data_IF_644537761492
#
_entry.id   IF_644537761492
#
_cell.length_a   1.000
_cell.length_b   1.000
_cell.length_c   1.000
_cell.angle_alpha   90.00
_cell.angle_beta   90.00
_cell.angle_gamma   90.00
#
_symmetry.space_group_name_H-M   'P 1'
#
loop_
_entity.id
_entity.type
_entity.pdbx_description
1 polymer ?
#
# COMPACT_ATOMS: atom_id res chain seq x y z
N UNK A 1 28.29 23.87 45.89
CA UNK A 1 27.31 22.95 44.94
C UNK A 1 26.70 23.89 43.88
N UNK A 2 27.03 23.96 42.74
CA UNK A 2 27.27 24.39 41.37
C UNK A 2 25.44 23.68 40.92
N UNK A 3 24.68 24.26 40.94
CA UNK A 3 23.43 23.68 40.30
C UNK A 3 23.55 22.88 38.90
N UNK A 4 23.76 21.96 38.41
CA UNK A 4 23.55 21.70 37.54
C UNK A 4 21.93 22.12 36.72
N UNK A 5 21.77 22.95 35.81
CA UNK A 5 20.51 23.65 35.49
C UNK A 5 20.02 21.81 34.78
N UNK A 6 19.42 20.72 34.94
CA UNK A 6 18.70 19.96 34.02
C UNK A 6 18.14 20.75 32.61
N UNK A 7 19.07 20.33 31.55
CA UNK A 7 18.44 20.81 30.30
C UNK A 7 17.81 19.98 29.81
N UNK A 8 16.44 20.90 30.46
CA UNK A 8 15.05 19.92 29.79
C UNK A 8 14.82 19.92 28.23
N UNK A 9 15.01 18.96 27.52
CA UNK A 9 14.55 18.70 26.01
C UNK A 9 13.43 18.22 25.77
N UNK A 10 12.43 18.47 25.30
CA UNK A 10 11.28 18.56 24.95
C UNK A 10 11.11 17.20 23.81
N UNK A 11 10.81 16.14 24.24
CA UNK A 11 10.50 15.04 22.71
C UNK A 11 9.82 14.80 22.48
N UNK A 12 8.95 15.02 21.06
CA UNK A 12 7.26 14.63 20.76
C UNK A 12 7.73 13.09 20.27
N UNK A 13 6.61 12.16 20.39
CA UNK A 13 5.98 11.24 19.31
C UNK A 13 5.29 11.22 18.41
N UNK A 14 5.39 10.59 17.10
CA UNK A 14 4.65 10.48 16.24
C UNK A 14 3.96 9.31 16.10
N UNK A 15 2.96 8.98 15.74
CA UNK A 15 2.12 7.35 14.96
C UNK A 15 2.19 7.84 13.46
N UNK A 16 2.43 7.25 12.43
CA UNK A 16 2.76 6.99 11.22
C UNK A 16 1.81 5.82 11.17
N UNK A 17 0.74 5.80 10.05
CA UNK A 17 -0.42 5.30 9.96
C UNK A 17 -0.04 4.50 8.32
N UNK A 18 -0.53 3.28 8.43
CA UNK A 18 -0.35 2.13 7.55
C UNK A 18 -0.95 2.86 6.36
N UNK A 19 -2.10 3.47 6.28
CA UNK A 19 -2.99 4.02 5.20
C UNK A 19 -3.54 3.36 4.53
N UNK A 20 -4.58 3.41 3.77
CA UNK A 20 -5.05 2.30 2.44
C UNK A 20 -3.87 1.91 1.70
N UNK A 21 -3.22 0.88 1.18
CA UNK A 21 -2.09 0.57 0.06
C UNK A 21 -2.65 -0.63 -0.52
N UNK A 22 -2.64 -0.62 -1.76
CA UNK A 22 -2.40 -1.67 -2.43
C UNK A 22 -1.13 -2.31 -2.10
N UNK A 23 -1.26 -3.91 -2.22
CA UNK A 23 -0.21 -5.15 -1.73
C UNK A 23 -0.68 -5.93 -3.07
N UNK A 24 0.65 -6.85 -3.04
CA UNK A 24 0.63 -8.27 -4.15
C UNK A 24 0.74 -8.70 -2.37
N UNK A 25 0.69 -10.25 -3.50
CA UNK A 25 0.60 -11.51 -2.38
C UNK A 25 1.90 -11.29 -1.77
N UNK A 26 1.83 -13.00 -1.37
CA UNK A 26 2.40 -14.09 -1.14
C UNK A 26 3.16 -14.84 -1.60
N UNK A 27 4.42 -14.68 -2.23
CA UNK A 27 5.02 -15.55 -3.50
C UNK A 27 4.63 -17.15 -2.88
N UNK A 28 4.40 -18.37 -4.40
CA UNK A 28 4.26 -19.65 -3.80
C UNK A 28 6.14 -20.26 -3.46
N UNK A 29 7.09 -19.84 -3.35
CA UNK A 29 7.91 -20.19 -2.75
C UNK A 29 8.12 -19.32 -1.46
N UNK A 30 7.06 -18.97 -1.06
CA UNK A 30 7.35 -18.28 0.40
C UNK A 30 7.60 -16.78 0.89
N UNK A 31 7.07 -16.43 1.98
CA UNK A 31 7.35 -14.90 2.30
C UNK A 31 8.60 -13.90 2.43
N UNK A 32 9.71 -14.84 2.39
CA UNK A 32 11.06 -14.73 2.06
C UNK A 32 11.37 -14.84 0.97
N UNK A 33 11.02 -15.16 -0.07
CA UNK A 33 11.38 -15.96 -1.40
C UNK A 33 11.25 -14.78 -2.15
N UNK A 34 11.93 -14.64 -3.40
CA UNK A 34 11.80 -13.58 -4.83
C UNK A 34 11.59 -14.64 -5.90
N UNK A 35 11.03 -13.73 -6.72
CA UNK A 35 11.03 -14.42 -8.65
C UNK A 35 11.29 -13.16 -9.29
N UNK A 36 12.14 -13.91 -10.24
CA UNK A 36 12.56 -12.72 -11.21
C UNK A 36 11.61 -12.53 -12.44
N UNK A 37 11.26 -10.98 -12.44
CA UNK A 37 9.90 -10.80 -13.71
C UNK A 37 11.21 -10.49 -14.96
N UNK A 38 10.93 -11.04 -16.04
CA UNK A 38 11.55 -10.92 -17.24
C UNK A 38 11.23 -9.65 -18.19
N UNK A 39 11.84 -8.88 -18.53
CA UNK A 39 11.18 -8.24 -19.54
C UNK A 39 10.63 -8.45 -20.61
N UNK A 40 9.65 -7.83 -20.97
CA UNK A 40 8.45 -8.81 -22.55
C UNK A 40 8.06 -9.26 -22.22
N UNK A 41 8.30 -9.99 -20.81
CA UNK A 41 6.97 -11.31 -20.05
C UNK A 41 5.77 -10.79 -20.01
N UNK A 42 4.75 -12.26 -20.42
CA UNK A 42 3.45 -11.78 -19.96
C UNK A 42 3.37 -12.09 -18.55
N UNK A 43 2.78 -11.40 -17.79
CA UNK A 43 1.83 -11.59 -16.32
C UNK A 43 0.77 -11.20 -15.93
N UNK A 44 -0.07 -12.47 -15.63
CA UNK A 44 -1.38 -12.48 -14.63
C UNK A 44 -1.36 -11.65 -13.87
N UNK A 45 -1.80 -10.52 -13.73
CA UNK A 45 -2.66 -9.95 -12.40
C UNK A 45 -3.88 -10.04 -11.83
N UNK A 46 -4.15 -10.68 -10.51
CA UNK A 46 -5.58 -11.04 -10.38
C UNK A 46 -5.77 -10.78 -8.79
N UNK A 47 -6.79 -10.79 -8.71
CA UNK A 47 -7.69 -10.68 -7.43
C UNK A 47 -8.51 -11.62 -6.94
N UNK A 48 -8.39 -13.31 -7.58
CA UNK A 48 -8.29 -14.16 -6.91
C UNK A 48 -7.90 -14.17 -5.22
N UNK A 49 -8.55 -14.65 -4.40
CA UNK A 49 -7.57 -15.10 -3.17
C UNK A 49 -6.89 -16.43 -3.11
N UNK A 50 -7.48 -17.70 -4.34
CA UNK A 50 -6.89 -18.33 -4.33
C UNK A 50 -5.08 -18.09 -4.68
N UNK A 51 -5.13 -17.07 -5.58
CA UNK A 51 -3.42 -16.85 -5.63
C UNK A 51 -2.92 -16.17 -4.35
N UNK A 52 -3.71 -15.60 -3.26
CA UNK A 52 -3.27 -14.45 -2.67
C UNK A 52 -1.96 -15.02 -1.65
N UNK A 53 -1.33 -16.40 -1.42
CA UNK A 53 -0.12 -17.41 -1.34
C UNK A 53 0.74 -17.86 -2.04
N UNK A 54 -0.02 -17.89 -3.48
CA UNK A 54 0.31 -18.60 -4.79
C UNK A 54 0.96 -17.40 -5.68
N UNK A 55 1.80 -16.41 -5.70
CA UNK A 55 2.34 -15.32 -6.41
C UNK A 55 3.17 -16.10 -7.33
N UNK A 56 3.37 -15.94 -8.08
CA UNK A 56 4.70 -16.20 -8.97
C UNK A 56 4.90 -15.16 -9.96
N UNK A 57 6.32 -15.33 -11.37
CA UNK A 57 6.36 -14.64 -12.60
C UNK A 57 5.27 -14.67 -13.62
N UNK A 58 4.56 -15.69 -13.54
CA UNK A 58 3.14 -15.32 -14.14
C UNK A 58 1.90 -15.19 -13.60
N UNK A 59 1.70 -15.18 -12.19
CA UNK A 59 0.32 -14.94 -11.75
C UNK A 59 0.44 -13.99 -10.60
N UNK A 60 0.38 -13.28 -10.69
CA UNK A 60 0.52 -12.16 -9.47
C UNK A 60 -0.57 -11.78 -8.71
N UNK A 61 -0.59 -12.05 -7.34
CA UNK A 61 -1.66 -10.93 -6.73
C UNK A 61 -1.84 -10.15 -6.59
N UNK A 62 -3.16 -9.33 -6.44
CA UNK A 62 -3.50 -7.79 -5.70
C UNK A 62 -4.49 -7.66 -4.96
N UNK A 63 -4.48 -6.98 -3.62
CA UNK A 63 -5.10 -7.16 -2.73
C UNK A 63 -6.31 -5.94 -2.73
N UNK A 64 -6.45 -5.18 -4.23
CA UNK A 64 -7.17 -3.85 -4.70
C UNK A 64 -8.61 -4.75 -5.69
N UNK A 65 -9.30 -5.51 -4.95
CA UNK A 65 -10.65 -5.75 -5.64
C UNK A 65 -11.12 -5.32 -7.13
N UNK A 66 -10.89 -3.80 -6.81
CA UNK A 66 -11.59 -2.93 -7.44
C UNK A 66 -10.82 -2.40 -8.98
N UNK A 67 -9.61 -3.07 -8.95
CA UNK A 67 -8.46 -2.77 -9.93
C UNK A 67 -9.00 -2.72 -11.05
N UNK A 68 -9.85 -4.32 -11.44
CA UNK A 68 -10.58 -4.60 -13.25
C UNK A 68 -11.26 -3.49 -13.48
N UNK A 69 -12.23 -2.77 -12.77
CA UNK A 69 -12.55 -1.70 -13.20
C UNK A 69 -12.27 -0.04 -13.26
N UNK A 70 -11.25 -0.05 -12.29
CA UNK A 70 -10.81 1.15 -12.56
C UNK A 70 -9.00 1.53 -13.69
N UNK A 71 -8.62 -0.33 -13.68
CA UNK A 71 -7.76 0.21 -14.95
C UNK A 71 -7.95 0.08 -16.37
N UNK A 72 -7.29 -0.12 -17.15
CA UNK A 72 -7.63 -0.14 -18.79
C UNK A 72 -6.16 -0.34 -19.65
N UNK A 73 -6.19 -0.68 -20.84
CA UNK A 73 -5.11 -0.75 -21.28
C UNK A 73 -4.17 0.08 -21.86
N UNK A 74 -3.26 0.23 -21.65
CA UNK A 74 -2.58 1.40 -21.73
C UNK A 74 -1.92 1.99 -20.53
N UNK A 75 -2.28 1.40 -19.29
CA UNK A 75 -2.28 2.17 -17.78
C UNK A 75 -1.36 1.31 -17.47
N UNK A 76 0.21 1.56 -16.41
CA UNK A 76 1.03 1.15 -16.26
C UNK A 76 0.67 0.62 -14.43
N UNK A 77 1.14 -0.08 -14.22
CA UNK A 77 1.66 -0.39 -12.66
C UNK A 77 2.70 -0.90 -12.49
N UNK A 78 2.56 -0.13 -11.30
CA UNK A 78 4.14 0.09 -10.76
C UNK A 78 4.36 -0.56 -9.30
N UNK A 79 5.20 -1.75 -9.11
CA UNK A 79 5.82 -2.37 -7.73
C UNK A 79 7.08 -2.32 -7.22
N UNK A 80 6.95 -2.80 -5.97
CA UNK A 80 7.73 -2.43 -5.22
C UNK A 80 8.99 -0.95 -5.43
N UNK A 81 7.48 0.48 -4.85
CA UNK A 81 8.20 1.46 -5.06
C UNK A 81 8.85 2.09 -6.17
N UNK A 82 8.22 1.26 -7.65
CA UNK A 82 8.30 1.69 -9.05
C UNK A 82 9.79 1.05 -9.17
N UNK A 83 10.39 0.20 -8.72
CA UNK A 83 11.15 -0.54 -9.38
C UNK A 83 11.14 -1.69 -10.53
N UNK A 84 10.10 -1.94 -10.10
CA UNK A 84 9.24 -2.84 -10.95
C UNK A 84 8.09 -2.06 -11.63
N UNK A 85 7.69 -2.09 -13.40
CA UNK A 85 6.84 -1.42 -14.17
C UNK A 85 6.30 -2.61 -14.87
N UNK A 86 4.73 -2.93 -15.07
CA UNK A 86 3.78 -3.39 -15.78
C UNK A 86 2.98 -2.87 -16.60
N UNK A 87 3.11 -2.83 -17.66
CA UNK A 87 1.85 -2.34 -19.11
C UNK A 87 0.83 -3.40 -19.16
N UNK A 88 -0.31 -2.64 -18.71
CA UNK A 88 -1.72 -3.26 -19.26
C UNK A 88 -2.00 -3.67 -20.41
N UNK A 89 -2.24 -4.52 -20.81
CA UNK A 89 -2.61 -5.05 -22.06
C UNK A 89 -3.78 -5.56 -22.27
N UNK A 90 -4.19 -6.25 -21.69
CA UNK A 90 -6.06 -6.59 -21.64
C UNK A 90 -6.42 -6.92 -20.18
N UNK A 91 -7.65 -6.32 -20.45
CA UNK A 91 -8.65 -6.58 -18.80
C UNK A 91 -9.45 -7.33 -19.31
N UNK A 92 -9.25 -8.55 -18.01
CA UNK A 92 -10.76 -9.58 -18.20
C UNK A 92 -11.18 -9.66 -16.88
N UNK A 93 -12.25 -10.49 -16.72
CA UNK A 93 -13.61 -10.27 -15.72
C UNK A 93 -12.61 -10.68 -14.73
N UNK A 94 -11.98 -11.21 -13.85
CA UNK A 94 -11.04 -11.05 -12.60
C UNK A 94 -9.90 -10.96 -12.84
N UNK A 95 -8.91 -10.23 -14.08
CA UNK A 95 -7.39 -10.32 -14.26
C UNK A 95 -7.07 -9.13 -15.17
N UNK A 96 -5.96 -8.75 -15.04
CA UNK A 96 -5.22 -8.16 -15.83
C UNK A 96 -4.04 -9.11 -16.44
N UNK A 97 -4.20 -9.00 -17.93
CA UNK A 97 -2.75 -9.56 -18.59
C UNK A 97 -1.67 -7.91 -18.80
N UNK A 98 -0.79 -8.10 -18.49
CA UNK A 98 0.39 -6.78 -18.60
C UNK A 98 1.87 -7.50 -19.28
N UNK A 99 2.31 -6.91 -19.84
CA UNK A 99 3.78 -7.05 -19.93
C UNK A 99 4.75 -6.32 -19.22
N UNK A 100 5.89 -6.99 -18.45
CA UNK A 100 7.07 -6.74 -17.84
C UNK A 100 7.40 -5.76 -18.84
N UNK A 101 7.34 -4.26 -18.50
CA UNK A 101 8.65 -3.52 -19.13
C UNK A 101 10.04 -3.30 -18.58
N UNK A 102 9.62 -2.92 -16.85
CA UNK A 102 10.89 -3.03 -16.00
C UNK A 102 10.52 -4.02 -15.05
N UNK A 103 11.70 -5.06 -14.96
CA UNK A 103 11.44 -6.60 -14.65
C UNK A 103 12.54 -6.46 -13.60
N UNK A 104 12.90 -7.37 -12.77
CA UNK A 104 13.61 -7.91 -11.74
C UNK A 104 12.89 -8.62 -10.86
N UNK A 105 14.02 -8.18 -9.67
CA UNK A 105 13.46 -9.47 -8.34
C UNK A 105 12.41 -8.77 -7.50
N UNK A 106 10.96 -9.58 -7.76
CA UNK A 106 9.68 -9.33 -6.91
C UNK A 106 9.60 -10.41 -5.40
N UNK A 107 9.13 -9.75 -4.39
CA UNK A 107 9.21 -10.04 -3.20
C UNK A 107 7.89 -10.56 -2.85
N UNK A 108 7.59 -10.71 -1.82
CA UNK A 108 6.23 -10.93 -1.01
C UNK A 108 5.49 -9.24 -0.65
N UNK A 109 4.36 -9.35 -0.57
CA UNK A 109 3.96 -7.75 0.18
C UNK A 109 4.37 -6.91 -0.61
N UNK A 110 5.07 -6.27 -2.27
CA UNK A 110 5.33 -5.56 -2.23
C UNK A 110 4.12 -4.16 -2.37
N UNK A 111 4.77 -3.00 -2.63
CA UNK A 111 3.52 -1.56 -3.18
C UNK A 111 2.97 -1.75 -4.11
N UNK A 112 2.03 -1.24 -4.59
CA UNK A 112 1.61 -1.05 -5.62
C UNK A 112 1.14 -0.18 -5.82
N UNK A 113 1.42 0.63 -7.06
CA UNK A 113 0.83 2.15 -7.23
C UNK A 113 0.20 1.87 -8.80
N UNK A 114 -0.48 2.78 -8.95
CA UNK A 114 -1.67 3.11 -10.14
C UNK A 114 -1.52 4.14 -10.41
N UNK A 115 -0.54 5.35 -11.21
CA UNK A 115 -0.91 6.58 -12.01
C UNK A 115 -1.32 6.94 -12.54
N UNK A 116 -2.53 7.94 -12.48
CA UNK A 116 -3.25 8.12 -13.95
C UNK A 116 -4.83 7.93 -13.45
N UNK A 117 -5.11 6.31 -12.24
CA UNK A 117 -5.86 6.15 -11.89
C UNK A 117 -6.30 6.48 -11.03
N UNK A 118 -8.05 6.71 -11.13
CA UNK A 118 -8.55 6.65 -9.73
C UNK A 118 -8.84 5.85 -8.83
N UNK A 119 -8.33 6.11 -7.63
CA UNK A 119 -8.30 4.62 -6.92
C UNK A 119 -9.60 4.95 -5.98
N UNK A 120 -10.21 4.21 -5.48
CA UNK A 120 -11.26 4.44 -4.40
C UNK A 120 -11.10 3.91 -3.15
N UNK A 121 -10.12 3.55 -2.78
CA UNK A 121 -9.86 3.36 -1.22
C UNK A 121 -10.13 4.08 -0.35
N UNK A 122 -10.95 3.53 0.48
CA UNK A 122 -11.45 4.82 2.02
C UNK A 122 -10.54 5.25 2.43
N UNK A 123 -10.74 6.33 2.90
CA UNK A 123 -9.44 7.76 3.87
C UNK A 123 -8.81 6.43 4.84
N UNK A 124 -9.21 5.55 5.34
CA UNK A 124 -8.69 4.96 6.56
C UNK A 124 -8.58 3.18 6.33
N UNK A 125 -7.83 2.39 6.59
CA UNK A 125 -8.35 1.15 7.00
C UNK A 125 -8.72 1.00 8.41
N UNK A 126 -9.38 -0.21 8.29
CA UNK A 126 -9.74 -0.45 9.76
C UNK A 126 -8.50 -0.25 10.78
N UNK A 127 -7.74 -1.14 10.32
CA UNK A 127 -6.00 -0.67 11.30
C UNK A 127 -6.41 0.52 11.62
N UNK A 128 -6.37 1.85 10.39
CA UNK A 128 -5.80 3.00 11.36
C UNK A 128 -6.67 3.69 11.68
N UNK A 129 -7.93 3.18 11.82
CA UNK A 129 -8.86 3.23 12.99
C UNK A 129 -8.40 3.13 14.31
N UNK A 130 -8.15 2.01 14.50
CA UNK A 130 -7.77 1.22 15.60
C UNK A 130 -6.41 1.77 16.02
N UNK A 131 -5.38 1.87 15.05
CA UNK A 131 -4.19 2.90 15.46
C UNK A 131 -4.20 4.18 16.00
N UNK A 132 -5.41 5.25 15.52
CA UNK A 132 -6.12 6.10 15.91
C UNK A 132 -6.07 6.22 17.40
N UNK A 133 -6.90 5.04 18.19
CA UNK A 133 -7.56 5.13 19.34
C UNK A 133 -6.33 4.63 20.59
N UNK A 134 -5.61 3.55 19.66
CA UNK A 134 -4.19 3.80 20.07
C UNK A 134 -3.06 4.89 20.84
N UNK A 135 -3.42 5.96 19.51
CA UNK A 135 -2.98 7.56 19.34
C UNK A 135 -3.15 8.08 20.82
N UNK A 136 -4.59 8.14 20.98
CA UNK A 136 -5.62 8.77 21.92
C UNK A 136 -4.82 8.14 23.34
N UNK A 137 -5.18 7.00 23.36
CA UNK A 137 -4.96 6.24 24.42
C UNK A 137 -3.46 6.35 24.93
N UNK A 138 -2.45 6.85 24.51
CA UNK A 138 -0.99 6.63 24.96
C UNK A 138 -0.79 8.31 24.82
N UNK A 139 -1.52 8.91 24.33
CA UNK A 139 -1.37 10.52 24.12
C UNK A 139 -0.04 10.98 23.36
N UNK A 140 0.00 10.55 22.16
CA UNK A 140 0.74 10.87 21.23
C UNK A 140 0.66 12.30 20.78
N UNK A 141 2.26 13.01 20.44
CA UNK A 141 1.96 14.40 20.09
C UNK A 141 1.33 14.59 18.64
N UNK A 142 1.80 13.65 17.90
CA UNK A 142 1.26 13.82 16.04
C UNK A 142 0.79 12.46 15.56
N UNK A 143 -0.15 12.70 14.40
CA UNK A 143 -0.05 11.78 13.62
C UNK A 143 0.57 11.96 12.13
N UNK A 144 0.41 11.05 11.65
CA UNK A 144 1.82 11.31 10.33
C UNK A 144 0.51 10.30 9.50
N UNK A 145 -0.33 11.22 8.58
CA UNK A 145 -1.60 10.13 7.96
C UNK A 145 -1.01 10.29 6.56
N UNK A 146 -0.71 8.64 6.53
CA UNK A 146 -0.32 7.92 5.08
C UNK A 146 -1.84 7.57 4.00
N UNK A 147 -1.13 8.26 3.00
CA UNK A 147 -2.43 8.21 1.32
C UNK A 147 -3.23 8.66 1.28
N UNK A 148 -3.28 10.03 2.16
CA UNK A 148 -4.20 11.23 2.15
C UNK A 148 -4.30 11.77 1.04
N UNK A 149 -5.26 11.35 -0.05
CA UNK A 149 -5.55 12.32 -1.33
C UNK A 149 -6.66 13.51 -1.34
N UNK A 150 -8.18 13.27 -0.29
CA UNK A 150 -9.07 14.59 -0.12
C UNK A 150 -9.14 15.26 1.37
N UNK A 151 -9.51 16.60 1.23
CA UNK A 151 -9.74 17.24 2.53
C UNK A 151 -10.52 16.36 3.60
N UNK A 152 -11.57 15.59 2.79
CA UNK A 152 -12.34 14.62 3.63
C UNK A 152 -11.66 13.61 4.62
N UNK A 153 -10.58 13.13 3.92
CA UNK A 153 -9.83 12.06 4.56
C UNK A 153 -9.40 12.61 6.78
N UNK A 154 -8.84 13.83 6.34
CA UNK A 154 -8.78 14.53 7.45
C UNK A 154 -9.68 14.36 8.03
N UNK A 155 -10.55 15.14 7.71
CA UNK A 155 -12.09 15.43 8.44
C UNK A 155 -12.31 13.71 9.02
N UNK A 156 -11.87 12.80 8.72
CA UNK A 156 -12.47 11.48 9.13
C UNK A 156 -11.66 11.38 10.03
N UNK A 157 -10.16 11.86 10.14
CA UNK A 157 -9.06 11.19 11.24
C UNK A 157 -9.96 12.57 12.10
N UNK A 158 -9.91 13.73 11.86
CA UNK A 158 -10.51 14.42 13.02
C UNK A 158 -11.19 14.01 14.15
N UNK A 159 -12.70 13.75 12.97
CA UNK A 159 -13.81 13.47 13.99
C UNK A 159 -13.17 11.73 14.66
N UNK A 160 -12.80 10.59 14.59
CA UNK A 160 -12.49 9.76 15.02
C UNK A 160 -11.38 10.32 16.64
N UNK A 161 -10.91 11.19 16.15
CA UNK A 161 -9.78 11.84 17.57
C UNK A 161 -10.82 12.35 18.30
N UNK A 162 -12.06 12.90 18.03
CA UNK A 162 -12.60 14.06 18.52
C UNK A 162 -12.50 14.74 19.54
N UNK A 163 -12.86 15.02 20.27
CA UNK A 163 -12.43 16.70 21.37
C UNK A 163 -11.11 16.35 21.77
N UNK A 164 -10.37 15.25 22.23
CA UNK A 164 -9.03 14.84 22.98
C UNK A 164 -8.09 14.98 21.45
N UNK A 165 -8.18 14.91 20.33
CA UNK A 165 -7.34 15.23 19.22
C UNK A 165 -7.61 16.12 18.00
#
# INVERSE_FOLDING_TARGET
LTGVEENFRPIAIALDTKGPEIRTGVLAAGVNSEVDLKNGATICLTTDPQYANKSTDEHLYVDYMNIINVVKPGNRVFIDDGLLSLLVTEVGDNYLTCEVENGGALGSRKGVNLPGVAIDLPPLSEKDIDDLHFALKNDVDMIFASFIRHADGIRVIREILGEKG
#
